data_IF_626298042796
#
_entry.id   IF_626298042796
#
_cell.length_a   1.000
_cell.length_b   1.000
_cell.length_c   1.000
_cell.angle_alpha   90.00
_cell.angle_beta   90.00
_cell.angle_gamma   90.00
#
_symmetry.space_group_name_H-M   'P 1'
#
loop_
_entity.id
_entity.type
_entity.pdbx_description
1 polymer ?
#
# COMPACT_ATOMS: atom_id res chain seq x y z
N UNK A 1 -11.68 13.91 -3.17
CA UNK A 1 -11.57 13.72 -1.66
C UNK A 1 -10.69 12.71 -1.83
N UNK A 2 -9.70 12.82 -1.89
CA UNK A 2 -8.01 12.08 -1.57
C UNK A 2 -8.61 11.66 -0.03
N UNK A 3 -9.17 9.97 0.71
CA UNK A 3 -8.74 10.00 1.73
C UNK A 3 -7.09 9.99 2.21
N UNK A 4 -7.23 10.35 3.52
CA UNK A 4 -5.77 9.62 3.92
C UNK A 4 -5.55 8.09 4.49
N UNK A 5 -4.91 7.07 4.33
CA UNK A 5 -4.76 6.02 5.02
C UNK A 5 -3.63 5.94 5.71
N UNK A 6 -3.89 5.93 6.93
CA UNK A 6 -2.48 5.59 8.09
C UNK A 6 -2.79 4.30 8.60
N UNK A 7 -2.00 3.61 8.76
CA UNK A 7 -1.51 2.12 8.94
C UNK A 7 -0.35 1.75 9.45
N UNK A 8 -0.27 0.36 9.85
CA UNK A 8 1.22 0.30 9.95
C UNK A 8 1.74 -1.21 9.17
N UNK A 9 2.23 -0.85 8.06
CA UNK A 9 2.53 -2.39 7.17
C UNK A 9 3.09 -3.41 7.74
N UNK A 10 2.26 -4.52 7.58
CA UNK A 10 2.69 -6.09 8.32
C UNK A 10 3.62 -6.56 6.94
N UNK A 11 3.72 -7.74 7.00
CA UNK A 11 3.96 -8.75 5.77
C UNK A 11 3.85 -10.05 6.56
N UNK A 12 2.94 -10.64 6.31
CA UNK A 12 2.28 -12.19 6.35
C UNK A 12 1.50 -12.85 5.13
N UNK A 13 2.06 -14.21 4.97
CA UNK A 13 2.04 -15.15 4.19
C UNK A 13 2.17 -14.45 2.72
N UNK A 14 3.57 -14.01 3.21
CA UNK A 14 4.67 -13.01 1.45
C UNK A 14 3.70 -12.32 0.98
N UNK A 15 2.74 -11.63 1.94
CA UNK A 15 2.19 -10.72 1.08
C UNK A 15 1.99 -9.33 2.17
N UNK A 16 2.68 -8.08 1.72
CA UNK A 16 2.39 -6.59 2.40
C UNK A 16 0.88 -6.39 2.35
N UNK A 17 0.41 -6.09 3.75
CA UNK A 17 -1.20 -5.67 4.33
C UNK A 17 -0.55 -4.49 5.21
N UNK A 18 -1.64 -3.65 5.23
CA UNK A 18 -2.25 -2.94 6.55
C UNK A 18 -2.23 -4.47 7.89
N UNK A 19 -1.93 -3.85 9.04
CA UNK A 19 -2.34 -4.30 10.12
C UNK A 19 -3.81 -4.70 10.76
N UNK A 20 -5.11 -4.10 10.04
CA UNK A 20 -6.24 -4.12 9.72
C UNK A 20 -6.63 -5.24 8.50
N UNK A 21 -5.72 -5.84 8.06
CA UNK A 21 -5.76 -7.16 7.27
C UNK A 21 -6.27 -6.07 5.82
N UNK A 22 -5.94 -4.60 5.48
CA UNK A 22 -6.46 -4.47 4.00
C UNK A 22 -5.20 -4.64 3.34
N UNK A 23 -5.43 -4.68 2.08
CA UNK A 23 -4.32 -4.93 1.20
C UNK A 23 -3.45 -3.69 0.71
N UNK A 24 -2.46 -3.06 0.77
CA UNK A 24 -2.19 -1.62 0.02
C UNK A 24 -1.93 -1.94 -1.38
N UNK A 25 -2.35 -1.67 -2.55
CA UNK A 25 -1.64 -1.61 -4.03
C UNK A 25 -1.07 -0.38 -4.12
N UNK A 26 0.46 -0.62 -4.72
CA UNK A 26 1.26 0.44 -4.51
C UNK A 26 1.21 1.20 -6.03
N UNK A 27 1.39 1.80 -7.11
CA UNK A 27 1.66 2.08 -8.06
C UNK A 27 3.26 1.75 -8.57
N UNK A 28 3.38 0.73 -9.62
CA UNK A 28 4.86 0.17 -10.05
C UNK A 28 5.85 1.16 -10.25
N UNK A 29 5.56 2.35 -10.83
CA UNK A 29 6.10 3.78 -11.01
C UNK A 29 7.17 4.43 -9.88
N UNK A 30 6.25 4.33 -9.25
CA UNK A 30 6.99 4.78 -7.96
C UNK A 30 7.26 3.84 -6.54
N UNK A 31 7.27 2.73 -7.26
CA UNK A 31 7.20 1.50 -5.83
C UNK A 31 8.62 0.60 -6.13
N UNK A 32 9.30 0.48 -4.86
CA UNK A 32 10.21 -0.40 -5.11
C UNK A 32 10.10 -1.46 -3.67
N UNK A 33 10.70 -2.75 -4.18
CA UNK A 33 10.51 -3.56 -2.94
C UNK A 33 11.18 -4.52 -3.16
N UNK A 34 12.36 -4.95 -1.92
CA UNK A 34 13.60 -5.54 -1.79
C UNK A 34 13.10 -7.05 -1.50
N UNK A 35 12.51 -6.94 -0.59
CA UNK A 35 12.47 -8.00 0.51
C UNK A 35 12.05 -7.48 1.88
N UNK A 36 12.73 -6.38 2.25
CA UNK A 36 12.46 -6.07 3.81
C UNK A 36 12.37 -4.42 3.59
N UNK A 37 12.46 -3.79 2.67
CA UNK A 37 12.38 -2.45 2.57
C UNK A 37 11.64 -1.95 1.63
N UNK A 38 10.20 -1.05 1.82
CA UNK A 38 9.57 -0.67 0.65
C UNK A 38 10.33 0.51 0.62
N UNK A 39 10.28 1.04 -1.37
CA UNK A 39 10.87 2.45 -1.29
C UNK A 39 9.03 2.69 -1.83
N UNK A 40 8.59 3.90 -1.39
CA UNK A 40 7.68 4.59 -1.94
C UNK A 40 7.97 5.76 -2.02
N UNK A 41 7.78 6.41 -3.60
CA UNK A 41 7.82 7.96 -3.99
C UNK A 41 9.14 8.18 -3.05
N UNK A 42 9.95 7.82 -3.37
CA UNK A 42 11.61 8.17 -2.73
C UNK A 42 11.74 7.92 -1.28
N UNK A 43 10.64 7.15 -0.77
CA UNK A 43 10.63 7.44 0.82
C UNK A 43 10.57 6.29 1.17
N UNK A 44 11.70 5.56 1.96
CA UNK A 44 11.94 4.48 2.61
C UNK A 44 11.19 4.14 3.73
N UNK A 45 10.48 2.52 4.08
CA UNK A 45 9.42 2.05 4.97
C UNK A 45 10.46 0.77 5.36
N UNK A 46 10.34 0.29 6.65
CA UNK A 46 10.34 -0.94 7.35
C UNK A 46 9.49 -1.57 7.02
N UNK A 47 9.49 -2.66 7.42
CA UNK A 47 8.52 -3.89 8.55
C UNK A 47 7.93 -3.25 9.68
N UNK A 48 6.94 -2.74 10.02
CA UNK A 48 6.41 -2.20 11.37
C UNK A 48 6.82 -0.55 11.77
N UNK A 49 6.87 0.09 10.71
CA UNK A 49 6.48 1.16 10.57
C UNK A 49 5.65 1.87 9.80
N UNK A 50 4.88 2.86 10.66
CA UNK A 50 3.82 3.30 10.39
C UNK A 50 4.25 3.88 9.15
N UNK A 51 3.43 4.05 8.14
CA UNK A 51 3.09 4.82 7.10
C UNK A 51 2.10 5.57 6.74
N UNK A 52 2.24 6.70 6.60
CA UNK A 52 1.13 7.94 6.05
C UNK A 52 0.94 7.73 4.40
N UNK A 53 -0.43 7.50 4.08
CA UNK A 53 -0.50 7.40 2.51
C UNK A 53 -1.47 7.81 2.67
N UNK A 54 -2.01 8.88 1.17
CA UNK A 54 -2.56 9.35 0.61
C UNK A 54 -3.55 8.88 -0.87
N UNK A 55 -4.65 8.73 -0.75
CA UNK A 55 -5.60 7.72 -1.35
C UNK A 55 -5.98 6.95 -0.12
N UNK A 56 -7.00 5.94 -0.70
CA UNK A 56 -8.21 5.25 -0.02
C UNK A 56 -9.57 4.87 -0.42
N UNK A 57 -9.94 5.55 -1.79
CA UNK A 57 -10.98 5.06 -2.69
C UNK A 57 -10.94 3.61 -3.01
N UNK A 58 -11.47 2.69 -2.26
CA UNK A 58 -11.71 1.68 -3.24
C UNK A 58 -12.43 2.10 -4.82
N UNK A 59 -11.48 1.35 -5.75
CA UNK A 59 -11.62 1.85 -6.99
C UNK A 59 -12.37 0.77 -7.69
N UNK A 60 -13.87 1.21 -7.63
CA UNK A 60 -14.71 -0.26 -8.66
C UNK A 60 -14.15 -0.92 -9.73
N UNK A 61 -13.59 -1.16 -9.94
CA UNK A 61 -12.59 -1.76 -11.42
C UNK A 61 -11.42 -1.16 -11.97
N UNK A 62 -10.77 -1.38 -10.49
CA UNK A 62 -9.33 -1.77 -10.63
C UNK A 62 -9.12 -2.35 -11.35
N UNK A 63 -8.34 -2.63 -12.43
CA UNK A 63 -7.54 -3.89 -12.88
C UNK A 63 -6.33 -3.83 -11.84
N UNK A 64 -5.94 -4.85 -10.92
CA UNK A 64 -4.29 -5.08 -10.78
C UNK A 64 -3.95 -6.15 -12.16
N UNK A 65 -2.79 -6.27 -12.50
CA UNK A 65 -2.63 -6.61 -13.93
C UNK A 65 -1.81 -7.80 -13.12
N UNK A 66 -1.55 -8.11 -11.92
CA UNK A 66 -1.03 -9.11 -11.13
C UNK A 66 -1.90 -9.92 -10.59
N UNK A 67 -2.79 -11.18 -10.52
CA UNK A 67 -3.87 -11.25 -9.36
C UNK A 67 -3.16 -11.53 -7.98
N UNK A 68 -3.50 -10.52 -7.08
CA UNK A 68 -3.50 -11.29 -5.65
C UNK A 68 -3.45 -12.51 -5.36
N UNK A 69 -2.13 -12.81 -4.94
CA UNK A 69 -2.29 -14.50 -4.35
C UNK A 69 -3.52 -14.55 -3.02
N UNK A 70 -4.21 -15.68 -3.09
CA UNK A 70 -4.71 -16.41 -2.25
C UNK A 70 -4.50 -16.10 -0.77
N UNK A 71 -3.45 -16.56 -0.18
CA UNK A 71 -2.60 -16.29 0.67
C UNK A 71 -3.04 -14.92 1.02
N UNK A 72 -2.86 -13.88 0.59
CA UNK A 72 -2.76 -12.51 1.07
C UNK A 72 -4.54 -11.92 1.72
N UNK A 73 -5.30 -13.45 1.62
CA UNK A 73 -6.47 -13.15 2.12
C UNK A 73 -7.45 -12.13 1.45
N UNK A 74 -8.91 -12.14 2.43
CA UNK A 74 -9.81 -11.10 1.29
C UNK A 74 -10.08 -10.01 2.09
N UNK A 75 -8.93 -9.31 2.70
CA UNK A 75 -9.08 -7.43 2.64
C UNK A 75 -9.51 -6.88 1.62
N UNK A 76 -9.60 -5.63 1.83
CA UNK A 76 -10.08 -4.65 1.02
C UNK A 76 -8.68 -4.17 -0.06
N UNK A 77 -9.17 -4.03 -1.24
CA UNK A 77 -7.98 -3.52 -1.81
C UNK A 77 -8.16 -2.12 -1.97
N UNK A 78 -6.92 -1.72 -1.51
CA UNK A 78 -6.67 0.18 -1.43
C UNK A 78 -5.48 0.58 -2.33
N UNK A 79 -6.23 1.13 -3.29
CA UNK A 79 -5.35 1.81 -4.23
C UNK A 79 -4.77 2.79 -3.25
N UNK A 80 -3.49 3.19 -3.07
CA UNK A 80 -2.66 4.10 -2.23
C UNK A 80 -1.94 5.02 -3.28
N UNK A 81 -1.70 6.09 -2.96
CA UNK A 81 -0.80 7.92 -3.57
C UNK A 81 -0.13 7.83 -2.33
N UNK A 82 0.86 8.68 -2.83
CA UNK A 82 1.87 8.84 -1.76
C UNK A 82 1.07 10.05 -1.40
N UNK A 83 1.65 10.09 -0.09
CA UNK A 83 1.23 11.29 1.05
C UNK A 83 1.35 12.86 0.03
N UNK A 84 0.27 13.47 -0.18
CA UNK A 84 0.08 14.61 -0.64
C UNK A 84 0.84 15.49 -0.14
N UNK A 85 2.20 15.57 -0.41
CA UNK A 85 3.32 16.23 -0.34
C UNK A 85 3.09 17.91 -0.26
N UNK A 86 2.54 18.36 0.86
CA UNK A 86 2.10 19.67 0.84
C UNK A 86 2.81 20.72 -0.42
N UNK A 87 2.17 21.01 -1.64
CA UNK A 87 2.33 21.38 -2.14
C UNK A 87 3.23 23.06 -1.32
N UNK A 88 4.29 23.07 -1.56
CA UNK A 88 5.18 23.96 -0.72
C UNK A 88 5.75 24.99 -1.97
#
# INVERSE_FOLDING_TARGET
>A
MAGLKVGTLAFVDNCLRFDDGDIPVFPDKLTTWDGTTLTFAGEEYRMGDEISLGGGSPVEGATVSIPIPKSCGNGIIIIVSPPSRAEG
#
